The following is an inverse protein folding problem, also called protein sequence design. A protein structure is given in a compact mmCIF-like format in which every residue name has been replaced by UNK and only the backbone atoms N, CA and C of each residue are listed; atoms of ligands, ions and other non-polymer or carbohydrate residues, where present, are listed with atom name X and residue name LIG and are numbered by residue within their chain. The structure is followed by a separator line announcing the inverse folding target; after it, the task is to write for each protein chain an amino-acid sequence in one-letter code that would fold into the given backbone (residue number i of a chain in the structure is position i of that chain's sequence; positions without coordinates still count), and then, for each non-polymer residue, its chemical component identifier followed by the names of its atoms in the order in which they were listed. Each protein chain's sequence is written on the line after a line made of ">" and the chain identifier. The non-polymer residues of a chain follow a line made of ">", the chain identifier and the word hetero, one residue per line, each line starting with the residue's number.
data_IF_955354630594
#
_entry.id   IF_955354630594
#
_cell.length_a   1.000
_cell.length_b   1.000
_cell.length_c   1.000
_cell.angle_alpha   90.00
_cell.angle_beta   90.00
_cell.angle_gamma   90.00
#
_symmetry.space_group_name_H-M   'P 1'
#
loop_
_entity.id
_entity.type
_entity.pdbx_description
1 polymer ?
#
# COMPACT_ATOMS: atom_id res chain seq x y z
N UNK A 1 -27.76 -17.06 -14.99
CA UNK A 1 -27.94 -17.67 -14.18
C UNK A 1 -26.83 -19.02 -14.81
N UNK A 2 -25.36 -19.52 -13.86
CA UNK A 2 -24.67 -20.06 -14.08
C UNK A 2 -24.76 -21.30 -13.25
N UNK A 3 -25.46 -22.78 -13.29
CA UNK A 3 -25.80 -24.15 -12.33
C UNK A 3 -24.21 -24.17 -11.99
N UNK A 4 -24.32 -24.03 -10.12
CA UNK A 4 -23.33 -24.73 -9.40
C UNK A 4 -23.52 -25.13 -8.88
N UNK A 5 -22.63 -26.58 -9.29
CA UNK A 5 -22.19 -28.05 -8.70
C UNK A 5 -22.16 -27.75 -7.61
N UNK A 6 -23.05 -28.62 -6.81
CA UNK A 6 -23.24 -28.71 -5.40
C UNK A 6 -22.17 -29.72 -5.01
N UNK A 7 -21.46 -30.25 -5.92
CA UNK A 7 -20.14 -31.22 -5.34
C UNK A 7 -18.58 -30.95 -6.17
N UNK A 8 -17.84 -30.78 -5.54
CA UNK A 8 -16.14 -30.73 -5.70
C UNK A 8 -15.80 -28.78 -6.13
N UNK A 9 -16.68 -28.15 -4.78
CA UNK A 9 -16.22 -26.61 -4.50
C UNK A 9 -14.87 -26.58 -4.61
N UNK A 10 -14.39 -25.65 -5.56
CA UNK A 10 -12.71 -25.49 -5.53
C UNK A 10 -12.53 -24.70 -4.12
N UNK A 11 -11.03 -24.54 -4.02
CA UNK A 11 -10.51 -23.70 -2.66
C UNK A 11 -11.16 -22.10 -3.16
N UNK A 12 -10.68 -21.80 -4.29
CA UNK A 12 -11.34 -20.59 -5.03
C UNK A 12 -13.03 -20.24 -5.10
N UNK A 13 -13.60 -21.10 -5.28
CA UNK A 13 -14.78 -21.11 -4.98
C UNK A 13 -15.17 -20.41 -3.67
N UNK A 14 -14.82 -20.91 -2.52
CA UNK A 14 -15.38 -21.25 -1.37
C UNK A 14 -14.18 -19.86 -0.79
N UNK A 15 -13.44 -19.19 -1.17
CA UNK A 15 -13.02 -17.85 -1.01
C UNK A 15 -13.92 -16.59 -1.85
N UNK A 16 -14.93 -17.18 -3.06
CA UNK A 16 -15.41 -16.07 -3.84
C UNK A 16 -16.80 -16.32 -2.96
N UNK A 17 -17.47 -17.06 -2.27
CA UNK A 17 -18.89 -17.38 -1.79
C UNK A 17 -18.68 -16.72 -0.45
N UNK A 18 -17.38 -16.83 0.34
CA UNK A 18 -17.50 -16.34 1.31
C UNK A 18 -17.14 -14.75 1.75
N UNK A 19 -16.56 -14.48 0.39
CA UNK A 19 -16.50 -12.82 0.20
C UNK A 19 -17.45 -12.29 -0.76
N UNK A 20 -18.75 -12.95 -1.11
CA UNK A 20 -19.80 -12.31 -2.06
C UNK A 20 -20.25 -10.89 -1.74
N UNK A 21 -19.94 -10.96 -0.24
CA UNK A 21 -20.85 -9.67 0.18
C UNK A 21 -19.77 -8.68 -0.17
N UNK A 22 -18.42 -8.38 -0.18
CA UNK A 22 -17.34 -7.27 -0.95
C UNK A 22 -17.54 -6.83 -1.93
N UNK A 23 -18.29 -5.71 -1.91
CA UNK A 23 -18.30 -4.80 -3.32
C UNK A 23 -17.45 -4.52 -3.90
N UNK A 24 -16.75 -5.62 -5.32
CA UNK A 24 -15.37 -5.49 -5.38
C UNK A 24 -15.56 -4.37 -6.88
N UNK A 25 -16.72 -3.85 -7.15
CA UNK A 25 -16.75 -2.94 -8.14
C UNK A 25 -16.33 -1.31 -7.82
N UNK A 26 -16.33 -0.96 -6.05
CA UNK A 26 -16.29 0.01 -5.39
C UNK A 26 -14.88 0.03 -5.12
N UNK A 27 -13.49 -1.39 -5.15
CA UNK A 27 -12.28 -0.78 -5.39
C UNK A 27 -11.73 -0.19 -6.18
N UNK A 28 -10.40 0.35 -5.26
CA UNK A 28 -9.53 1.13 -6.58
C UNK A 28 -8.95 0.33 -7.43
N UNK A 29 -8.45 0.98 -8.38
CA UNK A 29 -7.91 0.12 -9.40
C UNK A 29 -6.29 0.34 -9.67
N UNK A 30 -5.56 -0.95 -9.17
CA UNK A 30 -4.11 -0.93 -9.36
C UNK A 30 -3.65 -1.11 -10.32
N UNK A 31 -2.95 -0.21 -11.25
CA UNK A 31 -2.51 -0.86 -12.48
C UNK A 31 -0.92 -1.16 -12.69
N UNK A 32 -0.56 -1.79 -13.55
CA UNK A 32 0.71 -2.62 -13.37
C UNK A 32 1.77 -1.36 -12.75
N UNK A 33 1.85 0.09 -13.03
CA UNK A 33 2.74 0.82 -13.17
C UNK A 33 2.34 2.49 -12.83
N UNK A 34 2.55 3.27 -11.63
CA UNK A 34 2.41 4.39 -11.67
C UNK A 34 2.97 5.13 -12.34
N UNK A 35 4.28 5.17 -12.92
CA UNK A 35 4.85 6.12 -13.63
C UNK A 35 5.86 5.00 -14.35
N UNK A 36 6.60 5.55 -15.51
CA UNK A 36 7.00 5.05 -16.86
C UNK A 36 8.38 4.86 -16.07
N UNK A 37 9.15 3.92 -16.35
CA UNK A 37 10.75 3.07 -15.82
C UNK A 37 11.63 4.39 -15.83
N UNK A 38 11.78 5.42 -16.70
CA UNK A 38 12.15 6.73 -17.45
C UNK A 38 12.24 7.95 -16.96
N UNK A 39 10.50 7.88 -15.92
CA UNK A 39 10.37 9.12 -15.64
C UNK A 39 10.96 9.50 -14.25
N UNK A 40 11.53 10.81 -14.29
CA UNK A 40 12.32 11.28 -13.22
C UNK A 40 11.51 10.92 -12.13
N UNK A 41 12.03 10.84 -10.60
CA UNK A 41 11.22 10.16 -9.32
C UNK A 41 11.61 11.89 -8.70
N UNK A 42 10.77 11.84 -7.73
CA UNK A 42 10.69 12.86 -6.70
C UNK A 42 12.03 12.54 -5.51
N UNK A 43 12.83 13.70 -5.79
CA UNK A 43 13.57 13.59 -4.21
C UNK A 43 13.47 13.54 -3.00
N UNK A 44 13.33 12.29 -2.35
CA UNK A 44 12.91 11.73 -0.63
C UNK A 44 14.30 11.53 -0.26
N UNK A 45 14.03 12.84 1.50
CA UNK A 45 15.38 12.78 2.39
C UNK A 45 14.53 11.97 3.15
N UNK A 46 15.01 10.98 3.80
CA UNK A 46 14.53 9.69 4.67
C UNK A 46 15.43 9.33 6.15
N UNK A 47 16.85 9.87 5.84
CA UNK A 47 17.65 10.04 6.66
C UNK A 47 17.95 11.69 6.73
N UNK A 48 18.97 12.10 8.11
CA UNK A 48 18.95 13.28 8.32
C UNK A 48 17.89 14.75 7.79
N UNK A 49 17.34 14.19 8.22
CA UNK A 49 15.66 15.25 8.05
C UNK A 49 16.20 16.71 8.24
N UNK A 50 16.87 17.19 9.91
CA UNK A 50 17.08 17.78 10.49
C UNK A 50 17.61 19.12 8.80
N UNK A 51 18.71 18.24 8.60
CA UNK A 51 19.84 18.99 7.82
C UNK A 51 18.68 19.58 6.75
N UNK A 52 17.50 18.56 6.22
CA UNK A 52 16.56 18.98 5.20
C UNK A 52 15.85 20.24 5.36
N UNK A 53 15.91 20.70 6.68
CA UNK A 53 14.84 21.50 7.46
C UNK A 53 15.35 22.88 7.23
N UNK A 54 16.86 23.16 7.22
CA UNK A 54 17.71 24.20 7.57
C UNK A 54 17.63 24.49 5.84
N UNK A 55 17.41 23.99 5.23
CA UNK A 55 18.06 24.25 3.59
C UNK A 55 16.94 25.55 3.28
N UNK A 56 17.57 26.44 2.44
CA UNK A 56 16.25 27.90 2.24
C UNK A 56 15.04 27.82 0.82
N UNK A 57 13.95 27.24 1.75
CA UNK A 57 12.89 26.51 1.12
C UNK A 57 11.89 28.31 1.08
N UNK A 58 11.73 28.03 -0.42
CA UNK A 58 10.79 28.76 -1.02
C UNK A 58 8.99 29.13 -0.23
N UNK A 59 8.80 27.53 -0.58
CA UNK A 59 7.29 26.75 0.37
C UNK A 59 7.82 25.82 1.09
N UNK A 60 6.89 26.10 2.18
CA UNK A 60 7.45 24.75 3.06
C UNK A 60 5.87 24.13 3.20
N UNK A 61 5.74 23.08 2.77
CA UNK A 61 4.72 21.94 2.89
C UNK A 61 4.60 20.84 4.46
N UNK A 62 3.60 20.95 5.42
CA UNK A 62 3.36 19.74 5.93
C UNK A 62 2.33 19.34 5.80
N UNK A 63 2.00 17.78 5.60
CA UNK A 63 0.93 17.17 5.45
C UNK A 63 0.50 16.20 6.89
N UNK A 64 -0.78 15.75 7.41
CA UNK A 64 -0.16 14.56 8.04
C UNK A 64 -2.23 14.28 7.79
N UNK A 65 -2.27 13.03 8.53
CA UNK A 65 -3.66 12.13 8.19
C UNK A 65 -4.07 11.93 9.79
N UNK A 66 -5.37 11.51 9.66
CA UNK A 66 -5.96 11.56 10.99
C UNK A 66 -6.84 10.05 10.96
N UNK A 67 -7.34 9.25 11.95
CA UNK A 67 -8.28 8.51 11.69
C UNK A 67 -8.82 8.24 12.86
N UNK A 68 -10.32 8.93 13.44
CA UNK A 68 -10.80 8.88 14.57
C UNK A 68 -12.39 9.32 14.31
N UNK A 69 -12.86 8.83 15.06
CA UNK A 69 -14.64 8.98 15.34
C UNK A 69 -15.14 8.00 14.03
N UNK A 70 -14.79 6.90 13.62
CA UNK A 70 -15.16 6.08 12.27
C UNK A 70 -14.92 6.82 11.01
N UNK A 71 -13.98 7.75 10.94
CA UNK A 71 -13.84 8.23 9.90
C UNK A 71 -12.17 8.66 9.62
N UNK A 72 -11.91 8.69 8.69
CA UNK A 72 -10.14 8.89 8.08
C UNK A 72 -10.23 10.66 7.03
N UNK A 73 -9.65 11.30 7.49
CA UNK A 73 -8.51 12.04 7.05
C UNK A 73 -7.65 12.68 6.81
N UNK A 74 -7.66 14.10 6.18
CA UNK A 74 -6.36 14.79 5.76
C UNK A 74 -6.33 15.71 6.23
N UNK A 75 -4.96 16.70 6.92
CA UNK A 75 -5.67 18.10 6.56
C UNK A 75 -3.62 18.47 6.16
N UNK A 76 -2.99 20.10 6.04
CA UNK A 76 -2.04 20.44 5.93
C UNK A 76 -1.69 21.86 6.09
N UNK A 77 -0.64 22.18 6.11
CA UNK A 77 -0.32 23.43 6.33
C UNK A 77 0.72 24.03 5.61
N UNK A 78 0.64 24.79 4.26
CA UNK A 78 1.66 25.39 3.59
C UNK A 78 2.11 26.81 4.30
N UNK A 79 3.06 27.39 4.02
CA UNK A 79 4.39 28.15 4.59
C UNK A 79 4.40 28.99 3.02
N UNK A 80 4.49 30.13 2.40
CA UNK A 80 5.07 30.77 1.57
C UNK A 80 6.27 31.79 2.06
N UNK A 81 7.51 32.15 1.68
CA UNK A 81 8.13 32.75 1.73
C UNK A 81 7.48 34.23 1.47
N UNK A 82 6.94 35.12 2.61
CA UNK A 82 5.94 36.16 2.63
C UNK A 82 5.14 36.14 3.80
N UNK A 83 4.91 35.03 5.02
CA UNK A 83 4.64 34.40 5.86
C UNK A 83 2.68 34.25 5.53
N UNK A 84 2.42 34.31 4.47
CA UNK A 84 1.24 33.38 4.18
C UNK A 84 0.90 32.10 4.48
N UNK A 85 0.00 31.73 5.57
CA UNK A 85 0.00 30.41 6.00
C UNK A 85 -1.09 29.59 5.46
N UNK A 86 -1.43 28.99 4.59
CA UNK A 86 -2.74 28.24 4.29
C UNK A 86 -2.95 26.96 4.75
N UNK A 87 -3.98 26.70 5.14
CA UNK A 87 -4.37 25.28 6.16
C UNK A 87 -5.74 24.70 5.06
N UNK A 88 -5.46 23.50 4.98
CA UNK A 88 -6.45 22.78 4.47
C UNK A 88 -6.50 21.46 5.57
N UNK A 89 -8.06 21.00 5.25
CA UNK A 89 -8.74 20.07 6.52
C UNK A 89 -9.61 19.22 5.47
N UNK A 90 -9.66 17.93 5.48
CA UNK A 90 -10.62 17.37 4.00
C UNK A 90 -10.89 15.94 4.59
N UNK A 91 -12.16 15.55 4.84
CA UNK A 91 -12.46 14.30 5.09
C UNK A 91 -12.42 13.49 3.95
N UNK A 92 -12.02 12.29 4.35
CA UNK A 92 -11.72 11.52 2.89
C UNK A 92 -12.54 10.22 2.85
N UNK A 93 -13.12 9.55 4.09
CA UNK A 93 -13.77 8.78 3.99
C UNK A 93 -14.25 7.64 5.16
N UNK A 94 -14.81 6.75 5.06
CA UNK A 94 -14.99 5.92 6.07
C UNK A 94 -13.98 4.88 6.79
N UNK A 95 -13.69 4.65 8.04
CA UNK A 95 -12.59 4.12 8.28
C UNK A 95 -12.54 2.75 7.70
N UNK A 96 -14.07 2.05 7.37
CA UNK A 96 -13.72 0.65 6.83
C UNK A 96 -13.19 0.67 5.65
N UNK A 97 -13.41 2.12 4.64
CA UNK A 97 -13.32 2.47 2.99
C UNK A 97 -11.80 2.79 3.01
N UNK A 98 -11.15 3.92 3.89
CA UNK A 98 -10.13 4.58 3.51
C UNK A 98 -9.01 4.31 4.51
N UNK A 99 -8.03 4.69 4.87
CA UNK A 99 -6.73 4.28 5.59
C UNK A 99 -6.03 5.47 5.83
N UNK A 100 -4.90 5.63 7.01
CA UNK A 100 -4.18 6.77 7.38
C UNK A 100 -3.23 7.12 6.07
N UNK A 101 -2.68 6.40 6.08
CA UNK A 101 -1.78 6.10 4.63
C UNK A 101 -2.04 6.79 3.47
N UNK A 102 -3.57 5.88 2.89
CA UNK A 102 -3.58 7.07 1.60
C UNK A 102 -4.39 7.86 2.21
N UNK A 103 -4.81 8.85 2.88
CA UNK A 103 -4.75 9.88 3.49
C UNK A 103 -3.56 11.00 3.65
N UNK A 104 -2.39 10.51 3.90
CA UNK A 104 -0.99 11.02 4.11
C UNK A 104 -0.94 11.46 2.17
N UNK A 105 -1.22 10.24 1.47
CA UNK A 105 -0.80 10.52 0.08
C UNK A 105 -1.78 11.43 -0.85
N UNK A 106 -2.98 11.36 -0.36
CA UNK A 106 -3.62 12.08 -0.32
C UNK A 106 -3.48 13.71 -0.06
N UNK A 107 -3.31 13.38 1.23
CA UNK A 107 -2.46 14.93 1.81
C UNK A 107 -1.35 15.78 0.76
N UNK A 108 -0.90 14.93 0.14
CA UNK A 108 0.54 15.41 -0.19
C UNK A 108 0.18 15.96 -1.93
N UNK A 109 -0.54 15.38 -2.65
CA UNK A 109 -1.48 15.53 -3.79
C UNK A 109 -2.40 16.44 -3.77
N UNK A 110 -3.14 16.89 -2.70
CA UNK A 110 -3.91 17.95 -2.36
C UNK A 110 -3.09 19.15 -1.77
N UNK A 111 -2.08 19.32 -0.99
CA UNK A 111 -0.99 20.49 -0.85
C UNK A 111 -0.58 20.78 -1.71
N UNK A 112 0.16 20.45 -2.91
CA UNK A 112 0.69 20.63 -4.14
C UNK A 112 -0.06 21.20 -4.88
N UNK A 113 -1.72 20.77 -5.18
CA UNK A 113 -2.92 20.96 -6.06
C UNK A 113 -3.25 22.55 -5.79
N UNK A 114 -2.91 23.01 -4.31
CA UNK A 114 -3.50 24.25 -3.82
C UNK A 114 -2.11 25.30 -4.01
N UNK A 115 -1.28 25.26 -4.54
CA UNK A 115 -0.01 25.70 -4.46
C UNK A 115 -0.44 27.04 -6.07
N UNK A 116 -0.15 28.54 -5.58
CA UNK A 116 -0.15 29.61 -6.68
C UNK A 116 0.52 28.55 -7.57
N UNK A 117 0.75 30.01 -9.34
CA UNK A 117 1.66 29.62 -9.59
C UNK A 117 2.99 29.77 -9.49
N UNK A 118 3.69 29.26 -9.14
CA UNK A 118 5.10 29.75 -9.06
C UNK A 118 5.88 29.24 -9.56
N UNK A 119 7.69 29.68 -10.07
CA UNK A 119 8.30 29.42 -10.94
C UNK A 119 9.68 29.66 -10.52
N UNK A 120 10.51 28.93 -11.00
CA UNK A 120 11.60 28.38 -10.44
C UNK A 120 11.85 28.54 -8.58
N UNK A 121 10.97 28.02 -8.15
CA UNK A 121 11.03 27.90 -6.71
C UNK A 121 11.51 26.43 -6.24
N UNK A 122 11.83 26.31 -4.88
CA UNK A 122 12.12 25.31 -4.11
C UNK A 122 10.66 24.58 -3.03
N UNK A 123 10.60 23.38 -3.20
CA UNK A 123 9.19 23.20 -2.62
C UNK A 123 10.04 21.73 -1.20
N UNK A 124 9.40 22.11 -0.21
CA UNK A 124 10.01 21.29 0.64
C UNK A 124 8.59 20.42 1.18
N UNK A 125 7.99 19.32 1.27
CA UNK A 125 6.73 18.65 1.50
C UNK A 125 7.44 18.10 2.47
N UNK A 126 6.14 17.92 3.40
CA UNK A 126 7.24 17.50 5.22
C UNK A 126 6.37 16.35 5.06
N UNK A 127 6.11 14.87 5.82
CA UNK A 127 5.19 14.08 6.35
C UNK A 127 5.94 13.51 7.68
N UNK A 128 5.22 12.59 8.60
CA UNK A 128 5.57 11.88 9.55
C UNK A 128 5.25 10.46 9.03
N UNK A 129 4.71 10.16 8.23
CA UNK A 129 4.60 9.21 7.48
C UNK A 129 5.74 8.78 6.75
N UNK A 130 6.70 7.85 7.06
CA UNK A 130 7.68 7.09 6.48
C UNK A 130 7.51 6.16 5.38
N UNK A 131 6.55 5.51 5.04
CA UNK A 131 5.86 4.82 4.20
C UNK A 131 5.40 5.22 2.85
N UNK A 132 4.84 6.57 3.33
CA UNK A 132 4.20 7.49 1.93
C UNK A 132 5.69 7.82 1.22
N UNK A 133 6.33 8.30 2.41
CA UNK A 133 7.71 8.72 1.36
C UNK A 133 8.63 7.78 0.27
N UNK A 134 8.72 6.37 1.27
CA UNK A 134 9.00 5.36 0.49
C UNK A 134 8.61 4.76 -0.72
N UNK A 135 7.14 4.85 -0.79
CA UNK A 135 6.00 5.27 -1.51
C UNK A 135 6.50 6.12 -2.65
N UNK A 136 6.65 7.23 -2.31
CA UNK A 136 6.79 8.55 -3.77
C UNK A 136 8.22 8.21 -4.44
N UNK A 137 9.47 7.68 -2.78
CA UNK A 137 10.55 7.23 -3.74
C UNK A 137 10.66 6.47 -4.99
N UNK A 138 9.64 5.31 -4.90
CA UNK A 138 9.94 3.73 -5.97
C UNK A 138 8.18 3.62 -5.68
N UNK A 139 7.52 4.25 -6.48
CA UNK A 139 6.27 4.16 -6.69
C UNK A 139 5.59 2.38 -7.12
N UNK A 140 5.17 1.28 -6.97
CA UNK A 140 4.94 0.20 -6.86
C UNK A 140 3.47 0.21 -7.32
N UNK A 141 3.29 -1.24 -7.34
CA UNK A 141 1.48 -2.09 -7.11
C UNK A 141 1.19 -1.97 -5.99
N UNK A 142 0.95 -0.94 -5.73
CA UNK A 142 0.40 -0.80 -3.81
C UNK A 142 -1.07 0.33 -3.88
N UNK A 143 -2.04 -0.13 -2.49
CA UNK A 143 -3.01 0.73 -2.55
C UNK A 143 -2.76 2.18 -2.39
N UNK A 144 -3.25 3.29 -2.69
CA UNK A 144 -3.01 4.19 -2.81
C UNK A 144 -2.65 5.10 -4.51
N UNK A 145 -2.78 3.89 -5.62
CA UNK A 145 -2.08 4.36 -6.04
C UNK A 145 -2.63 5.54 -7.21
N UNK A 146 -3.60 6.02 -6.88
CA UNK A 146 -4.55 7.30 -7.54
C UNK A 146 -3.98 8.29 -7.23
N UNK A 147 -3.55 8.29 -5.57
CA UNK A 147 -3.43 9.27 -5.01
C UNK A 147 -1.57 9.81 -5.55
N UNK A 148 -0.96 8.50 -5.86
CA UNK A 148 0.91 8.47 -6.15
C UNK A 148 0.73 8.97 -7.04
N UNK A 149 -0.02 8.64 -8.16
CA UNK A 149 -0.80 9.53 -9.62
C UNK A 149 -0.74 11.11 -9.88
N UNK A 150 -1.47 11.23 -9.06
CA UNK A 150 -1.93 12.41 -8.81
C UNK A 150 -1.07 13.30 -8.26
N UNK A 151 -0.02 12.57 -7.19
CA UNK A 151 1.31 13.28 -6.71
C UNK A 151 2.18 13.96 -7.65
N UNK A 152 2.53 12.76 -8.61
CA UNK A 152 3.21 12.43 -9.75
C UNK A 152 2.97 14.02 -11.16
N UNK A 153 1.88 13.42 -11.39
CA UNK A 153 1.08 14.97 -12.17
C UNK A 153 0.95 16.20 -11.69
N UNK A 154 1.01 16.66 -10.36
CA UNK A 154 1.01 17.99 -10.51
C UNK A 154 2.72 18.01 -9.88
N UNK A 155 3.74 17.25 -9.63
CA UNK A 155 5.36 17.46 -9.42
C UNK A 155 5.16 17.57 -10.75
N UNK A 156 5.13 17.27 -12.12
CA UNK A 156 5.57 17.09 -13.91
C UNK A 156 5.08 18.77 -13.91
N UNK A 157 3.64 19.00 -13.60
CA UNK A 157 3.31 20.66 -14.08
C UNK A 157 4.00 21.94 -13.40
N UNK A 158 4.58 21.27 -12.09
CA UNK A 158 5.58 22.40 -11.25
C UNK A 158 7.33 22.38 -11.62
N UNK A 159 7.51 20.81 -12.15
CA UNK A 159 8.90 21.25 -12.94
C UNK A 159 8.77 21.68 -13.96
N UNK A 160 7.99 21.95 -15.26
CA UNK A 160 7.56 22.69 -16.52
C UNK A 160 7.67 23.95 -16.17
N UNK A 161 7.24 24.50 -15.07
CA UNK A 161 7.30 25.96 -14.46
C UNK A 161 8.97 26.12 -13.45
N UNK A 162 9.47 25.07 -13.99
CA UNK A 162 11.01 25.20 -13.34
C UNK A 162 11.36 24.94 -11.78
N UNK A 163 9.94 24.33 -11.33
CA UNK A 163 10.03 24.48 -9.83
C UNK A 163 10.70 22.91 -9.16
N UNK A 164 11.68 23.01 -7.71
CA UNK A 164 11.89 21.43 -7.74
C UNK A 164 11.08 20.96 -6.04
N UNK A 165 10.80 19.69 -6.12
CA UNK A 165 10.22 19.25 -5.51
C UNK A 165 10.65 18.05 -4.46
N UNK A 166 10.48 18.86 -3.31
CA UNK A 166 11.29 17.61 -2.16
C UNK A 166 10.75 17.09 -1.42
N UNK A 167 10.75 15.92 -0.96
CA UNK A 167 9.57 15.07 0.00
C UNK A 167 10.49 14.77 1.40
N UNK A 168 10.33 15.28 2.57
CA UNK A 168 11.27 14.94 3.59
C UNK A 168 10.45 13.71 4.62
N UNK A 169 10.90 13.07 5.00
CA UNK A 169 10.26 12.40 6.63
C UNK A 169 10.77 13.01 7.55
N UNK A 170 10.03 13.39 8.57
CA UNK A 170 10.23 14.15 9.86
C UNK A 170 9.73 12.74 10.54
N UNK A 171 10.96 12.88 12.05
CA UNK A 171 10.88 11.92 12.72
C UNK A 171 10.04 12.45 14.06
N UNK A 172 9.42 11.67 14.67
CA UNK A 172 8.70 11.85 15.43
C UNK A 172 9.15 12.79 16.52
N UNK A 173 10.45 13.01 17.09
CA UNK A 173 10.96 13.74 18.12
C UNK A 173 11.60 15.24 17.45
N UNK A 174 11.18 15.28 16.21
CA UNK A 174 11.29 16.77 15.40
C UNK A 174 10.07 17.44 15.86
N UNK A 175 10.66 18.63 16.58
CA UNK A 175 10.08 20.00 16.71
C UNK A 175 9.39 20.57 15.58
N UNK A 176 8.68 20.89 15.09
CA UNK A 176 8.18 21.50 13.34
C UNK A 176 6.50 21.88 13.80
N UNK A 177 6.84 22.78 13.73
CA UNK A 177 5.01 23.98 14.34
C UNK A 177 4.02 24.19 12.76
N UNK A 178 4.83 23.31 11.62
CA UNK A 178 4.10 23.21 10.24
C UNK A 178 3.72 21.91 10.63
N UNK A 179 4.06 20.86 11.09
CA UNK A 179 3.84 19.60 11.03
C UNK A 179 2.93 19.31 12.27
N UNK A 180 2.92 20.07 13.17
CA UNK A 180 1.74 20.86 14.66
C UNK A 180 0.51 21.00 13.94
N UNK A 181 0.87 22.04 13.12
CA UNK A 181 -0.46 22.70 12.63
C UNK A 181 -1.45 21.67 11.52
N UNK A 182 -0.31 21.06 10.60
CA UNK A 182 -1.24 19.66 9.77
C UNK A 182 -2.04 19.14 10.67
N UNK A 183 -1.03 18.31 11.43
CA UNK A 183 -1.69 17.61 12.55
C UNK A 183 -3.13 17.98 13.40
N UNK A 184 -2.90 19.22 13.66
CA UNK A 184 -4.40 19.97 14.26
C UNK A 184 -5.72 19.78 13.34
N UNK A 185 -5.27 20.58 11.65
CA UNK A 185 -6.03 19.90 10.64
C UNK A 185 -6.34 18.91 10.50
N UNK A 186 -5.55 18.08 10.34
CA UNK A 186 -6.03 16.54 9.91
C UNK A 186 -6.81 16.00 11.10
N UNK A 187 -6.71 16.35 12.48
CA UNK A 187 -7.98 15.89 13.74
C UNK A 187 -9.13 16.84 13.36
N UNK A 188 -9.00 17.94 12.55
CA UNK A 188 -10.22 18.94 12.53
C UNK A 188 -11.21 18.03 11.85
N UNK A 189 -10.46 17.55 10.55
CA UNK A 189 -11.11 16.76 9.47
C UNK A 189 -12.23 15.38 9.99
N UNK A 190 -11.58 15.06 11.46
CA UNK A 190 -12.03 13.67 12.22
C UNK A 190 -13.03 14.05 13.11
N UNK A 191 -13.53 15.01 13.19
CA UNK A 191 -14.32 15.93 14.40
C UNK A 191 -15.81 14.62 14.19
N UNK A 192 -16.71 14.34 15.24
CA UNK A 192 -17.71 13.94 14.99
C UNK A 192 -19.00 14.29 14.54
N UNK A 193 -19.26 13.64 13.41
CA UNK A 193 -20.29 14.11 12.31
C UNK A 193 -19.98 14.49 11.16
N UNK A 194 -18.34 14.57 11.09
CA UNK A 194 -17.59 14.75 9.78
C UNK A 194 -18.10 13.70 8.47
N UNK A 195 -18.73 14.28 7.58
CA UNK A 195 -19.41 13.55 6.30
C UNK A 195 -17.62 13.37 5.76
N UNK A 196 -17.56 12.60 4.56
CA UNK A 196 -17.01 12.41 3.00
C UNK A 196 -17.15 13.65 2.14
N UNK A 197 -16.59 14.34 1.57
CA UNK A 197 -16.86 15.50 0.79
C UNK A 197 -16.81 14.91 -0.39
N UNK A 198 -16.51 13.96 -0.76
CA UNK A 198 -16.26 12.76 -2.22
C UNK A 198 -16.02 11.62 -2.15
N UNK A 199 -17.37 10.29 -2.77
CA UNK A 199 -17.14 9.32 -2.56
C UNK A 199 -15.99 8.88 -3.50
N UNK A 200 -14.63 8.33 -2.53
CA UNK A 200 -13.70 8.11 -2.90
C UNK A 200 -13.76 5.76 -3.03
N UNK A 201 -12.97 5.47 -4.36
CA UNK A 201 -12.87 4.01 -4.07
C UNK A 201 -12.17 3.60 -2.88
N UNK A 202 -12.89 2.12 -2.52
CA UNK A 202 -12.22 2.00 -1.50
C UNK A 202 -10.63 1.19 -1.57
N UNK A 203 -10.15 1.59 -0.44
CA UNK A 203 -8.78 1.11 -0.38
C UNK A 203 -8.48 -0.37 -0.47
N UNK A 204 -7.75 -1.15 -1.56
CA UNK A 204 -7.79 -2.28 -1.59
C UNK A 204 -6.90 -3.23 -0.11
N UNK A 205 -5.91 -2.39 0.18
CA UNK A 205 -5.53 -3.11 1.49
C UNK A 205 -6.78 -2.72 2.93
N UNK A 206 -7.68 -1.49 3.15
CA UNK A 206 -8.38 -2.19 4.14
C UNK A 206 -9.53 -3.00 3.02
N UNK A 207 -10.08 -2.84 1.91
CA UNK A 207 -10.93 -4.51 1.81
C UNK A 207 -9.85 -5.53 2.16
N UNK A 208 -8.85 -5.69 1.84
CA UNK A 208 -8.16 -6.90 1.82
C UNK A 208 -7.97 -7.31 3.49
N UNK A 209 -7.90 -6.31 4.28
CA UNK A 209 -7.57 -6.59 6.08
C UNK A 209 -9.40 -6.82 6.38
N UNK A 210 -10.10 -6.02 5.99
CA UNK A 210 -11.53 -6.76 6.45
C UNK A 210 -12.23 -8.21 5.91
N UNK A 211 -11.56 -8.63 4.56
CA UNK A 211 -11.59 -9.75 4.23
C UNK A 211 -10.87 -10.69 5.18
N UNK A 212 -9.41 -10.82 5.24
CA UNK A 212 -8.94 -11.52 6.47
C UNK A 212 -9.51 -11.52 7.79
N UNK A 213 -10.32 -10.26 8.73
CA UNK A 213 -11.20 -10.35 9.55
C UNK A 213 -12.34 -11.70 9.19
N UNK A 214 -12.84 -11.33 7.94
CA UNK A 214 -14.16 -11.70 7.91
C UNK A 214 -13.77 -13.54 7.25
N UNK A 215 -12.54 -13.77 6.86
CA UNK A 215 -12.82 -15.51 6.39
C UNK A 215 -12.19 -16.12 7.50
N UNK A 216 -13.38 -16.81 7.91
CA UNK A 216 -13.41 -17.82 8.62
C UNK A 216 -12.66 -18.98 8.85
N UNK A 217 -11.58 -18.96 8.07
CA UNK A 217 -10.31 -20.47 8.11
C UNK A 217 -9.38 -19.68 8.16
N UNK A 218 -8.56 -19.10 9.60
CA UNK A 218 -7.22 -19.46 9.97
C UNK A 218 -6.57 -20.63 9.87
N UNK A 219 -7.05 -21.84 9.69
CA UNK A 219 -6.61 -22.90 8.82
C UNK A 219 -6.76 -23.35 7.99
N UNK A 220 -5.86 -23.47 6.36
CA UNK A 220 -5.96 -24.87 5.85
C UNK A 220 -6.42 -25.54 5.88
N UNK A 221 -8.03 -25.86 4.90
CA UNK A 221 -9.13 -26.68 4.91
C UNK A 221 -8.43 -28.11 4.77
N UNK A 222 -8.96 -29.15 6.03
CA UNK A 222 -8.50 -30.56 6.55
C UNK A 222 -8.00 -31.36 5.32
N UNK A 223 -8.68 -31.56 4.09
CA UNK A 223 -8.64 -32.37 3.29
C UNK A 223 -7.23 -31.54 2.36
N UNK A 224 -6.70 -30.24 2.41
CA UNK A 224 -5.99 -29.53 1.54
C UNK A 224 -5.01 -30.11 1.55
N UNK A 225 -3.72 -30.17 0.68
CA UNK A 225 -2.27 -31.25 0.82
C UNK A 225 -2.44 -32.31 1.50
N UNK A 226 -3.40 -33.16 1.87
CA UNK A 226 -3.47 -34.10 2.05
C UNK A 226 -2.00 -35.32 1.78
N UNK A 227 -2.06 -35.31 0.50
CA UNK A 227 -1.34 -36.38 -0.20
C UNK A 227 0.44 -35.50 0.17
N UNK A 228 0.76 -34.71 0.37
CA UNK A 228 1.65 -33.90 0.55
C UNK A 228 2.42 -33.52 1.94
N UNK A 229 1.07 -33.68 2.71
CA UNK A 229 1.44 -33.92 4.19
C UNK A 229 1.28 -35.41 4.90
N UNK A 230 1.23 -36.28 4.63
CA UNK A 230 1.44 -37.43 4.43
C UNK A 230 3.02 -38.36 3.95
N UNK A 231 3.42 -37.20 3.43
CA UNK A 231 4.65 -37.40 2.31
C UNK A 231 5.64 -36.62 3.27
N UNK A 232 5.08 -35.19 3.73
CA UNK A 232 5.85 -34.38 4.37
C UNK A 232 4.98 -34.09 5.57
N UNK A 233 5.02 -34.22 6.56
CA UNK A 233 3.86 -33.92 7.94
C UNK A 233 4.57 -32.77 8.50
N UNK A 234 5.47 -32.40 7.83
CA UNK A 234 5.65 -30.55 8.58
C UNK A 234 5.32 -30.00 7.46
N UNK A 235 4.29 -28.60 7.45
CA UNK A 235 4.12 -27.85 6.66
C UNK A 235 5.32 -27.06 6.29
N UNK A 236 5.40 -26.13 5.25
CA UNK A 236 6.45 -25.13 4.99
C UNK A 236 6.45 -24.16 6.23
N UNK A 237 7.63 -24.44 6.66
CA UNK A 237 7.79 -23.24 7.87
C UNK A 237 9.22 -23.37 7.73
N UNK A 238 9.47 -22.94 9.20
CA UNK A 238 11.47 -22.22 9.73
C UNK A 238 11.95 -23.76 9.69
N UNK A 239 11.63 -24.69 9.95
CA UNK A 239 12.26 -25.90 9.26
C UNK A 239 12.73 -26.68 7.95
N UNK A 240 11.48 -26.11 7.41
CA UNK A 240 11.60 -26.31 6.11
C UNK A 240 13.00 -25.24 4.95
N UNK A 241 12.75 -24.19 5.37
CA UNK A 241 13.44 -23.17 5.23
C UNK A 241 15.14 -23.52 5.94
N UNK A 242 15.82 -23.55 6.70
CA UNK A 242 16.29 -24.06 6.84
C UNK A 242 17.25 -25.36 6.44
N UNK A 243 16.61 -26.95 6.43
CA UNK A 243 17.07 -27.67 4.77
C UNK A 243 17.22 -27.09 3.90
N UNK A 244 16.20 -26.21 3.11
CA UNK A 244 16.51 -25.78 1.73
C UNK A 244 17.53 -24.93 1.53
N UNK A 245 17.88 -23.37 2.64
CA UNK A 245 18.48 -22.66 2.18
C UNK A 245 19.66 -22.59 2.21
N UNK A 246 20.08 -24.05 2.70
CA UNK A 246 21.64 -24.36 2.91
C UNK A 246 22.51 -24.97 1.75
N UNK A 247 21.42 -25.45 1.18
CA UNK A 247 21.59 -26.50 -0.19
C UNK A 247 21.80 -25.38 -1.47
N UNK A 248 22.50 -26.15 -2.44
CA UNK A 248 22.70 -25.52 -3.65
C UNK A 248 21.25 -25.87 -4.69
N UNK A 249 20.93 -25.01 -5.40
CA UNK A 249 19.49 -25.44 -6.63
C UNK A 249 19.43 -27.07 -6.97
N UNK A 250 20.68 -27.50 -7.48
CA UNK A 250 20.58 -29.16 -7.94
C UNK A 250 19.82 -30.08 -6.70
N UNK A 251 20.94 -29.64 -5.31
CA UNK A 251 20.76 -30.61 -4.36
C UNK A 251 18.95 -30.18 -3.27
N UNK A 252 18.74 -28.90 -3.67
CA UNK A 252 17.24 -28.74 -3.42
C UNK A 252 16.34 -29.30 -4.23
N UNK A 253 16.52 -29.54 -5.77
CA UNK A 253 15.97 -29.87 -6.43
C UNK A 253 15.75 -31.82 -6.57
N UNK A 254 17.18 -32.36 -6.14
CA UNK A 254 16.89 -33.94 -5.38
C UNK A 254 16.09 -34.03 -4.08
N UNK A 255 16.42 -33.25 -3.21
CA UNK A 255 15.92 -33.48 -2.05
C UNK A 255 14.28 -33.26 -2.07
N UNK A 256 13.83 -32.57 -2.92
CA UNK A 256 12.56 -31.94 -3.23
C UNK A 256 11.90 -33.66 -4.07
N UNK A 257 12.64 -33.94 -4.92
CA UNK A 257 12.22 -34.90 -5.33
C UNK A 257 12.09 -36.09 -4.85
N UNK A 258 13.30 -36.65 -3.69
CA UNK A 258 13.48 -37.56 -2.74
C UNK A 258 11.91 -37.49 -1.81
N UNK A 259 11.78 -36.34 -1.20
CA UNK A 259 10.54 -36.19 -0.39
C UNK A 259 9.56 -36.02 -1.33
N UNK A 260 9.27 -35.52 -1.92
CA UNK A 260 7.78 -35.54 -2.56
C UNK A 260 7.35 -36.81 -3.95
N UNK A 261 8.63 -37.55 -4.05
CA UNK A 261 7.82 -38.62 -4.73
C UNK A 261 7.96 -38.08 -6.58
N UNK A 262 8.10 -36.69 -6.71
CA UNK A 262 7.44 -36.00 -7.94
C UNK A 262 9.01 -35.90 -8.42
N UNK A 263 9.62 -37.00 -9.27
CA UNK A 263 10.92 -37.20 -9.79
C UNK A 263 10.34 -37.05 -11.39
N UNK A 264 11.27 -37.31 -11.69
CA UNK A 264 11.19 -38.16 -13.74
C UNK A 264 10.48 -39.21 -13.79
N UNK A 265 10.99 -40.02 -13.14
CA UNK A 265 9.99 -41.37 -12.97
C UNK A 265 8.97 -40.75 -12.94
N UNK A 266 7.82 -41.01 -13.94
CA UNK A 266 6.36 -41.33 -13.73
C UNK A 266 5.70 -41.99 -13.04
N UNK A 267 6.05 -42.76 -11.76
CA UNK A 267 6.19 -43.12 -10.88
C UNK A 267 5.06 -42.78 -9.94
N UNK A 268 4.78 -41.64 -9.59
CA UNK A 268 3.98 -40.66 -9.05
C UNK A 268 2.78 -40.46 -9.92
N UNK A 269 2.98 -40.45 -10.69
CA UNK A 269 1.79 -40.35 -11.87
C UNK A 269 0.95 -41.73 -11.78
N UNK A 270 1.61 -42.66 -12.32
CA UNK A 270 1.14 -44.07 -11.88
C UNK A 270 0.51 -44.27 -10.90
N UNK A 271 1.21 -44.06 -9.24
CA UNK A 271 0.28 -44.18 -7.99
C UNK A 271 -0.88 -43.61 -8.04
N UNK A 272 -1.06 -41.94 -8.67
CA UNK A 272 -2.53 -41.63 -8.62
C UNK A 272 -3.24 -41.93 -9.45
N UNK A 273 -2.83 -42.98 -11.19
CA UNK A 273 -3.61 -43.44 -12.22
C UNK A 273 -3.69 -42.60 -13.29
N UNK A 274 -3.34 -41.33 -13.20
CA UNK A 274 -2.88 -40.35 -14.09
C UNK A 274 -1.75 -40.99 -15.62
N UNK A 275 -1.31 -41.82 -15.48
CA UNK A 275 0.03 -42.90 -16.69
C UNK A 275 -0.43 -44.74 -16.18
N UNK A 276 -0.17 -44.91 -17.07
CA UNK A 276 -0.28 -46.36 -16.99
C UNK A 276 1.02 -47.21 -16.88
N UNK A 277 2.34 -46.96 -16.73
CA UNK A 277 3.20 -47.37 -16.59
C UNK A 277 4.37 -46.12 -15.52
N UNK A 278 4.95 -46.82 -14.79
CA UNK A 278 5.67 -45.92 -13.87
C UNK A 278 7.13 -45.88 -14.57
#
# INVERSE_FOLDING_TARGET
>A
MRKFRRQYRSPLFQVAEALKDIEMERMETIQPGVLAPWEKRVQTVVENAAQGLEANWAVRIAVSSSARNGVVGMGGAISIQNNEKRFFSVTLGKREEQNPYAAELAAMAEALSRLPKLRFRNIALMTRNKAAVLTLRRPRQQSGQSYSSQFYKTVQTLRRDGNTVTVLWLPASEECELARLAKQEAKLSTRPNATPQTQLPRMRSTTHTIARKQGIAKKVPEKVGNYSKRIDTALPGKHTRQLYDQLSRKESSVLAQLRTGMAQLNTYLHRIKACETD
#
